data_IF_692910919679
#
_entry.id   IF_692910919679
#
_cell.length_a   1.000
_cell.length_b   1.000
_cell.length_c   1.000
_cell.angle_alpha   90.00
_cell.angle_beta   90.00
_cell.angle_gamma   90.00
#
_symmetry.space_group_name_H-M   'P 1'
#
loop_
_entity.id
_entity.type
_entity.pdbx_description
1 polymer ?
#
# COMPACT_ATOMS: atom_id res chain seq x y z
N UNK A 1 5.23 -26.71 -30.26
CA UNK A 1 5.19 -26.14 -28.60
C UNK A 1 6.04 -25.55 -28.59
N UNK A 2 5.48 -24.49 -27.82
CA UNK A 2 6.72 -22.95 -27.58
C UNK A 2 6.98 -23.11 -26.14
N UNK A 3 8.39 -23.65 -25.54
CA UNK A 3 9.26 -23.72 -24.64
C UNK A 3 9.87 -22.33 -24.03
N UNK A 4 8.76 -21.03 -23.21
CA UNK A 4 9.20 -20.62 -22.59
C UNK A 4 10.12 -20.54 -22.00
N UNK A 5 11.51 -19.02 -21.97
CA UNK A 5 12.54 -19.53 -21.32
C UNK A 5 12.58 -19.57 -19.87
N UNK A 6 12.85 -20.52 -19.22
CA UNK A 6 12.99 -20.56 -17.56
C UNK A 6 14.03 -19.21 -17.23
N UNK A 7 13.14 -18.43 -16.39
CA UNK A 7 13.95 -17.43 -16.13
C UNK A 7 14.63 -18.12 -14.73
N UNK A 8 15.99 -18.49 -14.38
CA UNK A 8 16.76 -19.46 -13.53
C UNK A 8 17.32 -18.14 -12.40
N UNK A 9 16.73 -18.09 -11.30
CA UNK A 9 17.16 -17.81 -10.50
C UNK A 9 19.21 -16.97 -10.08
N UNK A 10 19.62 -17.80 -11.15
CA UNK A 10 20.82 -17.57 -10.73
C UNK A 10 21.77 -16.88 -12.21
N UNK A 11 20.52 -16.26 -12.70
CA UNK A 11 20.83 -15.59 -14.17
C UNK A 11 20.42 -13.72 -13.30
N UNK A 12 19.94 -13.49 -12.17
CA UNK A 12 19.59 -12.27 -11.83
C UNK A 12 20.69 -11.64 -11.43
N UNK A 13 21.15 -11.05 -11.27
CA UNK A 13 22.18 -10.02 -10.86
C UNK A 13 22.27 -9.24 -9.63
N UNK A 14 22.60 -9.61 -8.75
CA UNK A 14 22.50 -9.09 -7.39
C UNK A 14 22.41 -7.78 -7.50
N UNK A 15 21.60 -7.17 -6.72
CA UNK A 15 21.22 -5.72 -6.67
C UNK A 15 21.68 -5.46 -5.75
N UNK A 16 23.13 -4.37 -5.82
CA UNK A 16 23.77 -3.48 -5.16
C UNK A 16 23.07 -2.89 -4.18
N UNK A 17 22.50 -3.12 -3.39
CA UNK A 17 22.65 -1.71 -2.23
C UNK A 17 23.80 -0.83 -1.75
N UNK A 18 23.80 0.13 -3.02
CA UNK A 18 24.47 1.51 -1.96
C UNK A 18 24.40 2.07 -0.66
N UNK A 19 24.51 1.20 0.11
CA UNK A 19 24.54 1.73 1.02
C UNK A 19 24.97 0.71 2.16
N UNK A 20 26.07 0.81 2.24
CA UNK A 20 26.70 -0.45 3.25
C UNK A 20 27.08 0.68 4.53
N UNK A 21 25.90 0.70 5.36
CA UNK A 21 25.60 0.69 6.62
C UNK A 21 25.74 -0.65 7.23
N UNK A 22 27.08 -1.35 7.66
CA UNK A 22 27.09 -2.68 8.65
C UNK A 22 26.22 -1.92 9.72
N UNK A 23 24.64 -2.67 9.65
CA UNK A 23 24.08 -2.83 10.70
C UNK A 23 24.47 -3.46 11.64
N UNK A 24 25.18 -2.95 12.68
CA UNK A 24 26.11 -3.68 14.12
C UNK A 24 24.82 -4.26 14.41
N UNK A 25 24.86 -5.36 14.79
CA UNK A 25 23.27 -6.32 15.17
C UNK A 25 23.00 -5.97 16.52
N UNK A 26 22.48 -4.26 16.81
CA UNK A 26 21.98 -3.77 17.99
C UNK A 26 21.07 -4.97 18.92
N UNK A 27 21.15 -5.30 19.83
CA UNK A 27 20.10 -6.29 20.26
C UNK A 27 18.86 -5.84 20.13
N UNK A 28 18.47 -6.96 19.09
CA UNK A 28 16.85 -7.15 19.11
C UNK A 28 15.80 -6.75 20.50
N UNK A 29 15.28 -6.24 20.05
CA UNK A 29 14.24 -5.05 21.13
C UNK A 29 13.63 -6.37 22.00
N UNK A 30 14.19 -6.51 23.21
CA UNK A 30 13.41 -7.58 23.72
C UNK A 30 11.59 -7.67 23.66
N UNK A 31 11.51 -9.13 23.45
CA UNK A 31 10.07 -8.61 22.72
C UNK A 31 8.97 -8.81 23.99
N UNK A 32 8.69 -7.39 24.38
CA UNK A 32 7.71 -6.70 25.20
C UNK A 32 5.87 -7.37 25.36
N UNK A 33 5.49 -8.02 24.23
CA UNK A 33 4.00 -8.79 24.02
C UNK A 33 4.86 -10.45 24.87
N UNK A 34 3.65 -11.12 25.38
CA UNK A 34 3.02 -12.03 26.13
C UNK A 34 3.48 -13.18 24.51
N UNK A 35 4.59 -14.39 25.07
CA UNK A 35 4.36 -15.23 24.20
C UNK A 35 3.51 -15.99 23.24
N UNK A 36 2.42 -15.77 24.78
CA UNK A 36 0.92 -16.56 24.30
C UNK A 36 -0.14 -15.57 23.41
N UNK A 37 0.36 -14.20 23.59
CA UNK A 37 -0.81 -13.49 23.04
C UNK A 37 -0.22 -13.09 21.81
N UNK A 38 1.14 -13.28 21.32
CA UNK A 38 1.79 -13.39 20.20
C UNK A 38 0.93 -14.44 19.26
N UNK A 39 1.29 -15.34 19.85
CA UNK A 39 0.59 -16.92 19.08
C UNK A 39 -1.02 -17.03 19.18
N UNK A 40 -1.57 -16.04 19.74
CA UNK A 40 -3.34 -16.13 19.42
C UNK A 40 -2.72 -15.01 18.46
N UNK A 41 -2.21 -13.85 18.26
CA UNK A 41 -2.60 -12.93 16.88
C UNK A 41 -1.79 -13.20 15.87
N UNK A 42 -0.93 -14.16 15.98
CA UNK A 42 -0.36 -14.51 14.72
C UNK A 42 -1.50 -16.05 14.22
N UNK A 43 -2.42 -16.35 15.15
CA UNK A 43 -3.23 -17.51 14.02
C UNK A 43 -4.17 -17.18 14.25
N UNK A 44 -4.69 -15.56 14.63
CA UNK A 44 -5.94 -15.37 14.51
C UNK A 44 -6.74 -14.65 13.35
N UNK A 45 -7.46 -14.70 12.71
CA UNK A 45 -8.16 -14.54 11.37
C UNK A 45 -7.81 -12.48 11.01
N UNK A 46 -7.59 -12.09 9.81
CA UNK A 46 -7.71 -10.73 9.45
C UNK A 46 -8.68 -10.23 9.79
N UNK A 47 -10.22 -11.41 9.38
CA UNK A 47 -11.37 -10.39 9.92
C UNK A 47 -11.61 -10.25 11.63
N UNK A 48 -10.95 -10.96 12.17
CA UNK A 48 -11.12 -11.43 13.68
C UNK A 48 -10.09 -10.00 13.91
N UNK A 49 -8.55 -9.81 13.22
CA UNK A 49 -8.08 -8.32 13.88
C UNK A 49 -8.70 -7.22 13.24
N UNK A 50 -9.56 -7.05 12.09
CA UNK A 50 -10.56 -5.93 11.66
C UNK A 50 -11.48 -5.69 13.33
N UNK A 51 -12.14 -6.79 13.20
CA UNK A 51 -13.28 -6.80 14.14
C UNK A 51 -13.37 -6.31 15.71
N UNK A 52 -12.04 -6.97 15.93
CA UNK A 52 -11.67 -6.10 17.39
C UNK A 52 -10.76 -4.60 17.90
N UNK A 53 -9.79 -4.47 16.82
CA UNK A 53 -8.93 -3.75 16.80
C UNK A 53 -8.98 -2.41 15.86
N UNK A 54 -10.59 -2.54 14.35
CA UNK A 54 -10.52 -1.62 13.99
C UNK A 54 -11.79 -0.42 14.88
N UNK A 55 -12.20 0.78 14.45
CA UNK A 55 -13.84 1.32 15.16
C UNK A 55 -14.17 1.21 14.77
N UNK A 56 -14.89 0.24 13.74
CA UNK A 56 -15.28 -0.20 12.91
C UNK A 56 -15.66 1.25 11.57
N UNK A 57 -17.23 1.24 11.56
CA UNK A 57 -17.51 1.99 10.27
C UNK A 57 -17.19 3.58 10.59
N UNK A 58 -16.35 3.67 12.08
CA UNK A 58 -15.81 5.21 12.23
C UNK A 58 -14.44 4.82 12.10
N UNK A 59 -13.92 4.30 10.64
CA UNK A 59 -12.40 4.25 10.43
C UNK A 59 -11.69 5.36 10.26
N UNK A 60 -10.89 5.69 11.07
CA UNK A 60 -9.51 7.56 11.05
C UNK A 60 -9.29 7.43 9.81
N UNK A 61 -8.47 6.36 9.09
CA UNK A 61 -7.79 5.94 7.90
C UNK A 61 -8.45 6.06 6.73
N UNK A 62 -9.97 5.82 6.82
CA UNK A 62 -10.71 5.47 5.19
C UNK A 62 -11.38 7.05 4.89
N UNK A 63 -10.90 7.96 5.76
CA UNK A 63 -11.77 9.62 5.08
C UNK A 63 -10.62 10.66 5.63
N UNK A 64 -10.72 11.60 4.86
CA UNK A 64 -9.71 12.64 5.08
C UNK A 64 -10.53 13.64 6.55
N UNK A 65 -11.03 13.37 7.06
CA UNK A 65 -12.23 14.07 8.63
C UNK A 65 -11.55 13.99 9.72
N UNK A 66 -10.44 13.02 9.67
CA UNK A 66 -9.66 13.42 10.88
C UNK A 66 -8.01 13.27 10.67
N UNK A 67 -7.83 13.98 9.89
CA UNK A 67 -6.42 14.53 9.36
C UNK A 67 -6.07 15.49 8.62
N UNK A 68 -5.01 16.41 9.46
CA UNK A 68 -4.98 17.84 8.63
C UNK A 68 -4.33 17.86 7.21
N UNK A 69 -4.05 18.81 6.47
CA UNK A 69 -3.84 18.78 5.30
C UNK A 69 -2.34 18.57 5.01
N UNK A 70 -1.23 18.30 5.93
CA UNK A 70 -0.29 18.52 6.30
C UNK A 70 0.09 16.96 6.45
N UNK A 71 -1.16 15.90 6.97
CA UNK A 71 -1.21 14.43 6.87
C UNK A 71 -1.74 14.01 5.32
N UNK A 72 -1.89 14.79 4.77
CA UNK A 72 -2.46 14.33 3.51
C UNK A 72 -2.07 14.74 2.25
N UNK A 73 -0.31 15.06 1.94
CA UNK A 73 -0.01 15.11 0.60
C UNK A 73 -0.84 14.56 -1.05
N UNK A 74 -1.60 13.55 -0.43
CA UNK A 74 -2.47 13.23 -1.10
C UNK A 74 -3.91 13.13 -0.60
N UNK A 75 -4.45 14.35 -0.86
CA UNK A 75 -5.64 15.04 -0.43
C UNK A 75 -6.98 14.48 -0.32
N UNK A 76 -7.37 13.59 0.50
CA UNK A 76 -8.74 12.83 0.82
C UNK A 76 -7.99 11.75 1.68
N UNK A 77 -7.18 11.25 2.01
CA UNK A 77 -6.77 10.43 2.42
C UNK A 77 -5.09 10.71 3.83
N UNK A 78 -5.49 9.75 4.66
CA UNK A 78 -4.04 9.78 5.22
C UNK A 78 -2.98 9.41 4.51
N UNK A 79 -1.66 10.25 4.18
CA UNK A 79 -0.56 9.83 3.53
C UNK A 79 0.07 10.32 3.57
N UNK A 80 1.57 10.00 3.64
CA UNK A 80 3.08 10.46 3.93
C UNK A 80 4.32 10.19 3.41
N UNK A 81 5.24 11.03 2.95
CA UNK A 81 6.14 10.88 2.46
C UNK A 81 7.20 9.77 2.64
N UNK A 82 7.97 8.68 2.73
CA UNK A 82 8.99 8.24 3.61
C UNK A 82 10.07 8.28 3.04
N UNK A 83 10.47 8.57 1.38
CA UNK A 83 11.35 8.95 0.78
C UNK A 83 10.89 10.12 -0.49
N UNK A 84 11.82 10.94 -0.96
CA UNK A 84 11.06 11.92 -2.08
C UNK A 84 10.31 11.03 -3.07
N UNK A 85 10.60 9.74 -3.55
CA UNK A 85 10.32 9.08 -4.53
C UNK A 85 9.26 7.66 -4.10
N UNK A 86 8.86 7.93 -2.29
CA UNK A 86 7.93 7.09 -2.03
C UNK A 86 6.90 7.51 -1.05
N UNK A 87 5.81 7.61 -1.79
CA UNK A 87 4.70 8.00 -0.45
C UNK A 87 3.60 6.60 -0.18
N UNK A 88 3.31 6.49 0.91
CA UNK A 88 2.42 5.84 1.38
C UNK A 88 1.23 6.52 1.86
N UNK A 89 0.28 5.41 1.61
CA UNK A 89 -1.31 6.20 2.11
C UNK A 89 -2.10 4.99 2.79
N UNK A 90 -3.01 5.30 2.96
CA UNK A 90 -4.04 4.70 3.74
C UNK A 90 -5.19 3.46 2.72
N UNK A 91 -5.65 2.77 2.86
CA UNK A 91 -6.89 2.16 1.44
C UNK A 91 -8.06 3.17 1.24
N UNK A 92 -8.07 3.14 -0.18
CA UNK A 92 -9.07 4.47 -0.47
C UNK A 92 -10.28 4.08 -0.91
N UNK A 93 -11.40 4.57 -0.86
CA UNK A 93 -12.97 4.06 -1.29
C UNK A 93 -12.94 4.31 -2.45
N UNK A 94 -14.11 4.35 -2.78
CA UNK A 94 -14.64 4.83 -4.25
C UNK A 94 -15.38 6.41 -4.15
N UNK A 95 -16.00 6.59 -2.98
CA UNK A 95 -16.68 7.83 -2.81
C UNK A 95 -15.46 8.74 -2.82
N UNK A 96 -14.20 8.52 -2.18
CA UNK A 96 -13.15 9.07 -1.44
C UNK A 96 -12.12 9.68 -2.78
N UNK A 97 -12.49 8.36 -4.05
CA UNK A 97 -10.95 8.77 -5.06
C UNK A 97 -12.42 9.90 -5.88
N UNK A 98 -13.70 9.50 -6.66
CA UNK A 98 -14.28 10.35 -6.49
C UNK A 98 -14.23 11.77 -6.27
N UNK A 99 -14.14 12.22 -5.32
CA UNK A 99 -14.74 13.47 -4.33
C UNK A 99 -13.29 14.06 -4.46
N UNK A 100 -12.04 13.68 -3.91
CA UNK A 100 -10.90 14.48 -4.54
C UNK A 100 -9.98 14.09 -5.47
N UNK A 101 -10.90 13.47 -6.72
CA UNK A 101 -10.00 13.15 -7.78
C UNK A 101 -8.23 12.63 -7.57
N UNK A 102 -8.44 11.18 -6.22
CA UNK A 102 -7.42 11.03 -6.17
C UNK A 102 -6.58 10.69 -7.19
N UNK A 103 -7.40 9.86 -8.15
CA UNK A 103 -5.88 9.25 -9.89
C UNK A 103 -5.68 10.84 -10.43
N UNK A 104 -6.13 11.72 -10.40
CA UNK A 104 -5.62 13.38 -10.97
C UNK A 104 -4.17 13.77 -10.01
N UNK A 105 -4.79 13.70 -8.79
CA UNK A 105 -3.43 13.53 -7.66
C UNK A 105 -2.36 12.96 -7.98
N UNK A 106 -2.57 11.67 -8.42
CA UNK A 106 -1.24 10.51 -8.58
C UNK A 106 -0.71 11.46 -9.95
N UNK A 107 -1.20 11.71 -11.09
CA UNK A 107 -1.01 12.15 -12.41
C UNK A 107 0.28 13.26 -11.97
N UNK A 108 0.04 14.25 -11.30
CA UNK A 108 0.03 15.44 -10.48
C UNK A 108 1.17 15.44 -10.00
N UNK A 109 0.93 14.22 -9.19
CA UNK A 109 2.65 13.66 -8.20
C UNK A 109 3.50 13.02 -9.07
N UNK A 110 3.44 12.68 -10.50
CA UNK A 110 4.29 12.32 -10.96
C UNK A 110 4.15 10.41 -10.71
N UNK A 111 3.50 10.09 -10.03
CA UNK A 111 3.69 8.62 -9.83
C UNK A 111 3.58 7.69 -10.69
N UNK A 112 3.69 6.68 -10.54
CA UNK A 112 4.18 5.86 -11.98
C UNK A 112 3.65 4.25 -11.45
N UNK A 113 3.91 3.99 -10.50
CA UNK A 113 3.38 2.61 -10.04
C UNK A 113 2.52 2.98 -8.86
N UNK A 114 1.42 2.53 -8.89
CA UNK A 114 0.30 2.08 -7.43
C UNK A 114 0.76 0.84 -7.33
N UNK A 115 0.67 0.61 -6.29
CA UNK A 115 0.69 -1.11 -5.93
C UNK A 115 -0.37 -1.22 -4.67
N UNK A 116 -0.96 -2.91 -4.52
CA UNK A 116 -2.46 -2.83 -3.33
C UNK A 116 -2.06 -3.98 -2.31
N UNK A 117 -1.61 -3.48 -1.23
CA UNK A 117 -1.11 -4.24 0.07
C UNK A 117 -1.94 -5.06 0.56
N UNK A 118 -3.42 -4.34 0.72
CA UNK A 118 -4.23 -5.02 1.60
C UNK A 118 -4.90 -6.34 0.95
N UNK A 119 -5.42 -7.77 1.66
CA UNK A 119 -5.51 -9.19 0.91
C UNK A 119 -7.32 -8.75 0.31
N UNK A 120 -7.68 -9.48 -0.66
CA UNK A 120 -8.96 -9.04 -0.32
C UNK A 120 -10.27 -9.97 0.43
N UNK A 121 -10.99 -9.36 0.77
CA UNK A 121 -11.86 -9.14 2.45
C UNK A 121 -11.49 -8.59 3.05
N UNK A 122 -10.34 -8.57 2.93
CA UNK A 122 -9.23 -7.77 4.35
C UNK A 122 -10.52 -6.23 5.02
N UNK A 123 -10.14 -6.11 6.13
CA UNK A 123 -11.02 -4.90 6.93
C UNK A 123 -12.88 -5.00 6.02
N UNK A 124 -13.17 -6.08 6.12
CA UNK A 124 -14.69 -6.45 6.25
C UNK A 124 -15.59 -5.83 6.98
N UNK A 125 -15.25 -5.31 8.09
CA UNK A 125 -16.16 -4.94 9.10
C UNK A 125 -15.51 -3.28 9.79
N UNK A 126 -14.52 -2.30 9.01
CA UNK A 126 -14.09 -1.22 8.98
C UNK A 126 -14.43 -0.59 8.18
N UNK A 127 -14.42 0.78 8.58
CA UNK A 127 -15.33 1.70 7.28
C UNK A 127 -16.34 1.48 6.68
N UNK A 128 -16.37 1.71 5.03
CA UNK A 128 -17.42 1.50 4.12
C UNK A 128 -17.46 -0.35 3.89
N UNK A 129 -18.32 -0.85 3.85
CA UNK A 129 -18.64 -2.24 3.06
C UNK A 129 -17.74 -2.31 1.85
N UNK A 130 -17.58 -3.81 1.79
CA UNK A 130 -16.58 -4.03 0.31
C UNK A 130 -17.47 -4.23 -0.48
N UNK A 131 -16.78 -3.93 -1.84
CA UNK A 131 -17.29 -3.94 -2.92
C UNK A 131 -16.92 -5.47 -3.82
N UNK A 132 -17.99 -6.02 -4.80
CA UNK A 132 -17.58 -7.11 -5.37
C UNK A 132 -16.16 -7.34 -5.82
N UNK A 133 -15.51 -6.83 -5.52
CA UNK A 133 -13.84 -6.78 -5.47
C UNK A 133 -12.93 -6.90 -4.41
N UNK A 134 -13.78 -7.71 -3.48
CA UNK A 134 -13.36 -7.51 -2.37
C UNK A 134 -12.81 -6.31 -1.60
N UNK A 135 -12.21 -5.20 -1.74
CA UNK A 135 -11.76 -3.58 -1.55
C UNK A 135 -12.98 -2.74 -1.36
N UNK A 136 -12.51 -1.64 -0.73
CA UNK A 136 -14.11 -0.57 -0.60
C UNK A 136 -13.61 0.18 -2.09
N UNK A 137 -13.59 -0.01 -3.22
CA UNK A 137 -13.14 0.66 -4.32
C UNK A 137 -12.91 -0.79 -5.76
N UNK A 138 -13.17 -0.54 -6.79
CA UNK A 138 -12.88 -1.56 -7.88
C UNK A 138 -11.77 -1.17 -8.48
N UNK A 139 -10.49 -2.69 -8.17
CA UNK A 139 -8.98 -1.86 -8.59
C UNK A 139 -9.19 -1.46 -10.08
N UNK A 140 -10.05 -1.90 -10.80
CA UNK A 140 -10.25 -1.71 -12.61
C UNK A 140 -9.79 -0.32 -12.63
N UNK A 141 -10.05 0.57 -11.90
CA UNK A 141 -10.54 1.88 -11.85
C UNK A 141 -8.69 2.86 -12.18
N UNK A 142 -8.01 2.07 -11.43
CA UNK A 142 -6.23 2.39 -11.21
C UNK A 142 -5.84 1.67 -13.04
N UNK A 143 -6.30 0.92 -13.27
CA UNK A 143 -5.50 0.16 -14.04
C UNK A 143 -6.20 0.46 -16.33
N UNK A 144 -7.51 1.24 -15.93
CA UNK A 144 -8.50 1.73 -17.03
C UNK A 144 -7.54 3.10 -17.30
N UNK A 145 -7.05 3.81 -16.60
CA UNK A 145 -6.72 5.06 -16.99
C UNK A 145 -5.11 4.87 -18.06
N UNK A 146 -5.70 4.85 -18.87
CA UNK A 146 -4.32 4.40 -20.37
C UNK A 146 -3.62 5.49 -20.83
N UNK A 147 -3.55 5.91 -20.41
CA UNK A 147 -2.79 7.64 -20.64
C UNK A 147 -1.13 7.01 -19.99
N UNK A 148 -0.22 6.21 -20.44
CA UNK A 148 1.00 6.12 -19.97
C UNK A 148 1.71 6.06 -18.82
N UNK A 149 2.84 5.32 -18.58
CA UNK A 149 2.00 3.68 -18.35
C UNK A 149 1.04 3.54 -17.72
N UNK A 150 0.96 2.25 -17.95
CA UNK A 150 -0.26 1.33 -16.98
C UNK A 150 0.64 1.50 -15.37
N UNK A 151 -0.48 1.88 -14.52
CA UNK A 151 0.65 1.27 -13.18
C UNK A 151 0.02 -0.30 -12.99
N UNK A 152 1.18 -0.78 -13.07
CA UNK A 152 1.75 -2.17 -13.04
C UNK A 152 2.35 -2.39 -11.41
N UNK A 153 1.46 -3.81 -11.34
CA UNK A 153 1.50 -4.33 -10.11
C UNK A 153 1.21 -4.03 -8.82
N UNK A 154 0.32 -5.16 -7.91
CA UNK A 154 -0.07 -4.57 -7.08
C UNK A 154 0.51 -5.01 -5.32
N UNK A 155 0.86 -4.02 -4.46
CA UNK A 155 1.04 -4.05 -2.91
C UNK A 155 1.97 -2.63 -2.45
N UNK A 156 0.30 -2.43 -2.70
CA UNK A 156 0.73 -0.81 -1.97
C UNK A 156 1.65 0.20 -1.56
N UNK A 157 2.47 0.34 -2.15
CA UNK A 157 3.29 1.90 -2.19
C UNK A 157 2.64 2.51 -3.22
N UNK A 158 3.20 4.34 -2.70
CA UNK A 158 3.34 4.91 -4.56
C UNK A 158 4.53 5.40 -4.65
N UNK A 159 4.99 4.25 -5.72
CA UNK A 159 6.64 4.83 -6.59
C UNK A 159 6.31 6.22 -7.39
N UNK A 160 6.74 7.39 -7.19
CA UNK A 160 7.31 8.74 -7.91
C UNK A 160 8.18 7.98 -8.44
N UNK A 161 8.58 8.07 -9.57
CA UNK A 161 10.01 7.17 -10.68
C UNK A 161 10.20 8.76 -11.05
N UNK A 162 11.38 9.73 -10.17
CA UNK A 162 12.03 10.53 -10.14
C UNK A 162 13.50 10.32 -11.43
N UNK A 163 13.33 8.54 -10.49
CA UNK A 163 15.12 8.43 -10.80
C UNK A 163 15.15 7.69 -12.51
N UNK A 164 14.07 7.28 -13.01
CA UNK A 164 14.45 6.94 -13.91
C UNK A 164 14.74 7.22 -15.46
N UNK A 165 14.45 8.64 -15.23
CA UNK A 165 14.74 9.77 -16.73
C UNK A 165 16.17 10.10 -17.18
N UNK A 166 17.44 9.44 -16.66
CA UNK A 166 18.94 9.71 -16.96
C UNK A 166 19.42 8.18 -16.93
N UNK A 167 19.12 7.24 -18.03
CA UNK A 167 19.83 6.45 -18.90
C UNK A 167 19.05 5.72 -20.16
#
# INVERSE_FOLDING_TARGET
MSSDPKCNLADLKPVKFSGSQSLALGTLPSVQYGIVQEKLRQSSSKAFHCSVFCPGKRCRYEGAAFWQKEDMPIMGIFSTWITDDIVTMARPSTEIIEKYKIIKQFREFGIKSLINLQERGEHSSCGVPLEKSGFTYDPQIFMENKSKPPFLSFSLFLINNSAFENN
#
